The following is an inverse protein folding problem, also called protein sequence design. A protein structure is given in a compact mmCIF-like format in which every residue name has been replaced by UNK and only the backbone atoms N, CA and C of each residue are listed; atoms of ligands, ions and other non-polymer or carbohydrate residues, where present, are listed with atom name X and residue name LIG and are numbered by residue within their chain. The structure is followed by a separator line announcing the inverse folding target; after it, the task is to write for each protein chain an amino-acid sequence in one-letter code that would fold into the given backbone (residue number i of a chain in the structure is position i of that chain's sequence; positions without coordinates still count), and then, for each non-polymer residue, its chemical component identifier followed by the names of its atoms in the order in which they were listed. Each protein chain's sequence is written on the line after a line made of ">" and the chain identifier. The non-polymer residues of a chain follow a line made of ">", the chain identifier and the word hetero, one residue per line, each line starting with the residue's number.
data_IF_634588212059
#
_entry.id   IF_634588212059
#
_cell.length_a   1.000
_cell.length_b   1.000
_cell.length_c   1.000
_cell.angle_alpha   90.00
_cell.angle_beta   90.00
_cell.angle_gamma   90.00
#
_symmetry.space_group_name_H-M   'P 1'
#
loop_
_entity.id
_entity.type
_entity.pdbx_description
1 polymer ?
#
# COMPACT_ATOMS: atom_id res chain seq x y z
N UNK A 1 6.87 -0.26 25.58
CA UNK A 1 6.93 1.92 25.37
C UNK A 1 8.37 2.02 24.90
N UNK A 2 9.40 1.44 25.46
CA UNK A 2 10.78 2.40 25.08
C UNK A 2 11.31 1.99 23.43
N UNK A 3 10.69 1.05 22.66
CA UNK A 3 11.81 -0.08 21.60
C UNK A 3 10.01 1.02 20.34
N UNK A 4 8.63 1.57 20.56
CA UNK A 4 8.12 2.70 19.93
C UNK A 4 8.61 3.91 19.67
N UNK A 5 9.34 4.52 20.13
CA UNK A 5 9.45 5.94 20.34
C UNK A 5 11.04 6.00 18.96
N UNK A 6 11.83 4.89 18.89
CA UNK A 6 12.88 4.76 17.59
C UNK A 6 12.63 4.59 16.07
N UNK A 7 11.53 4.78 15.24
CA UNK A 7 10.50 4.13 14.33
C UNK A 7 9.41 5.37 13.90
N UNK A 8 9.20 6.02 14.90
CA UNK A 8 8.34 7.51 14.65
C UNK A 8 9.42 8.57 14.15
N UNK A 9 10.49 8.40 14.47
CA UNK A 9 11.45 9.68 14.73
C UNK A 9 11.93 9.96 13.07
N UNK A 10 11.28 9.40 12.31
CA UNK A 10 12.04 9.56 10.83
C UNK A 10 10.74 9.97 9.96
N UNK A 11 9.60 10.68 10.60
CA UNK A 11 8.07 10.98 9.90
C UNK A 11 8.03 12.24 10.29
N UNK A 12 9.02 12.98 11.19
CA UNK A 12 9.12 14.60 11.57
C UNK A 12 10.15 15.12 11.46
N UNK A 13 10.86 14.55 10.40
CA UNK A 13 11.52 15.47 9.66
C UNK A 13 11.53 16.07 8.40
N UNK A 14 9.99 16.10 7.96
CA UNK A 14 9.63 16.58 6.79
C UNK A 14 9.56 18.17 6.77
N UNK A 15 9.17 18.53 8.17
CA UNK A 15 8.55 20.22 8.61
C UNK A 15 8.79 21.35 8.74
N UNK A 16 10.64 21.23 8.93
CA UNK A 16 11.25 22.19 9.34
C UNK A 16 12.46 22.36 8.37
N UNK A 17 12.17 22.51 7.53
CA UNK A 17 13.68 23.07 6.52
C UNK A 17 13.20 23.68 5.11
N UNK A 18 11.86 24.79 5.57
CA UNK A 18 12.21 25.82 4.63
C UNK A 18 12.08 27.50 5.05
N UNK A 19 12.79 27.70 5.86
CA UNK A 19 13.12 29.76 5.64
C UNK A 19 14.29 30.28 4.82
N UNK A 20 14.25 31.17 4.49
CA UNK A 20 15.00 31.08 2.40
C UNK A 20 16.66 31.74 2.89
N UNK A 21 17.35 31.13 2.34
CA UNK A 21 18.56 31.95 2.65
C UNK A 21 19.75 31.24 1.30
N UNK A 22 19.71 32.04 0.03
CA UNK A 22 20.36 31.66 -0.83
C UNK A 22 21.37 31.05 -0.44
N UNK A 23 22.27 30.48 -1.65
CA UNK A 23 23.57 30.13 -2.23
C UNK A 23 23.40 28.47 -2.95
N UNK A 24 23.52 28.77 -4.12
CA UNK A 24 24.52 27.97 -4.83
C UNK A 24 23.37 26.38 -5.02
N UNK A 25 22.98 26.42 -6.14
CA UNK A 25 22.28 25.09 -7.45
C UNK A 25 23.57 24.58 -7.72
N UNK A 26 24.50 23.89 -8.15
CA UNK A 26 25.00 23.37 -9.09
C UNK A 26 24.80 22.35 -9.95
N UNK A 27 24.06 22.87 -11.16
CA UNK A 27 23.39 21.80 -11.93
C UNK A 27 24.42 20.64 -12.44
N UNK A 28 23.81 19.24 -11.68
CA UNK A 28 24.48 17.66 -11.87
C UNK A 28 23.93 17.53 -13.60
N UNK A 29 24.42 18.34 -14.66
CA UNK A 29 24.98 17.80 -15.75
C UNK A 29 25.95 16.29 -15.90
N UNK A 30 25.79 15.23 -15.53
CA UNK A 30 26.39 14.34 -16.17
C UNK A 30 27.66 14.42 -17.16
N UNK A 31 28.45 14.95 -17.36
CA UNK A 31 29.40 14.75 -18.37
C UNK A 31 29.79 13.56 -19.08
N UNK A 32 29.82 13.68 -20.46
CA UNK A 32 30.28 12.41 -21.71
C UNK A 32 31.40 11.79 -20.51
N UNK A 33 31.98 12.46 -20.22
CA UNK A 33 33.63 11.56 -19.52
C UNK A 33 33.05 11.01 -18.25
N UNK A 34 32.56 11.64 -17.61
CA UNK A 34 31.82 11.04 -16.03
C UNK A 34 30.92 9.62 -16.64
N UNK A 35 29.91 9.44 -18.02
CA UNK A 35 29.60 8.35 -17.86
C UNK A 35 30.70 7.09 -18.71
N UNK A 36 31.30 7.66 -19.25
CA UNK A 36 32.36 7.21 -19.67
C UNK A 36 33.07 6.27 -18.61
N UNK A 37 33.69 7.04 -17.89
CA UNK A 37 34.01 6.72 -16.83
C UNK A 37 33.78 5.68 -15.81
N UNK A 38 31.83 5.49 -16.21
CA UNK A 38 31.11 4.74 -15.23
C UNK A 38 31.12 3.48 -16.33
N UNK A 39 30.88 3.58 -17.53
CA UNK A 39 30.92 2.41 -18.74
C UNK A 39 32.51 1.33 -18.23
N UNK A 40 33.45 2.04 -18.12
CA UNK A 40 35.27 1.62 -18.40
C UNK A 40 34.73 0.58 -16.73
N UNK A 41 34.24 1.34 -15.43
CA UNK A 41 34.23 0.83 -14.00
C UNK A 41 33.06 -0.40 -14.16
N UNK A 42 32.01 -0.87 -15.25
CA UNK A 42 31.18 -1.59 -14.70
C UNK A 42 31.78 -2.86 -15.80
N UNK A 43 32.24 -2.74 -17.30
CA UNK A 43 33.43 -3.66 -17.86
C UNK A 43 34.33 -3.90 -16.89
N UNK A 44 34.77 -3.20 -16.34
CA UNK A 44 36.26 -4.13 -15.07
C UNK A 44 35.60 -5.09 -14.44
N UNK A 45 34.62 -4.20 -14.04
CA UNK A 45 33.49 -5.05 -12.76
C UNK A 45 32.93 -6.78 -13.33
N UNK A 46 32.13 -6.60 -14.56
CA UNK A 46 31.68 -7.67 -15.30
C UNK A 46 33.16 -8.78 -15.40
N UNK A 47 34.43 -8.21 -15.97
CA UNK A 47 35.22 -8.95 -16.48
C UNK A 47 35.98 -9.73 -14.90
N UNK A 48 35.83 -9.09 -13.82
CA UNK A 48 36.34 -9.81 -12.50
C UNK A 48 35.42 -10.60 -11.80
N UNK A 49 33.91 -10.63 -12.60
CA UNK A 49 32.68 -11.37 -11.91
C UNK A 49 33.34 -12.95 -12.79
N UNK A 50 33.21 -12.83 -14.10
CA UNK A 50 33.39 -13.47 -14.91
C UNK A 50 34.78 -14.57 -14.51
N UNK A 51 36.08 -13.92 -14.07
CA UNK A 51 37.12 -14.21 -13.57
C UNK A 51 36.95 -15.30 -12.87
N UNK A 52 36.06 -14.99 -11.61
CA UNK A 52 35.46 -15.36 -10.05
C UNK A 52 34.73 -16.73 -10.71
N UNK A 53 33.76 -16.46 -11.26
CA UNK A 53 33.02 -17.81 -11.82
C UNK A 53 33.61 -18.73 -12.44
N UNK A 54 35.05 -18.60 -13.82
CA UNK A 54 35.94 -19.29 -14.10
C UNK A 54 37.10 -20.28 -13.04
N UNK A 55 37.29 -19.63 -11.75
CA UNK A 55 37.80 -19.43 -10.73
C UNK A 55 37.00 -20.86 -9.59
N UNK A 56 35.69 -20.91 -9.88
CA UNK A 56 35.19 -21.82 -8.70
C UNK A 56 35.69 -23.32 -8.83
N UNK A 57 36.53 -24.01 -8.11
CA UNK A 57 36.97 -25.55 -7.76
C UNK A 57 35.24 -26.39 -7.69
N UNK A 58 35.39 -26.82 -9.14
CA UNK A 58 34.03 -28.25 -9.32
C UNK A 58 34.43 -29.32 -8.14
N UNK A 59 33.79 -29.25 -7.18
CA UNK A 59 33.76 -30.38 -5.72
C UNK A 59 33.75 -31.65 -6.50
N UNK A 60 34.29 -32.37 -6.83
CA UNK A 60 34.02 -34.28 -6.61
C UNK A 60 33.07 -35.21 -5.62
N UNK A 61 32.58 -35.96 -5.85
CA UNK A 61 31.86 -36.14 -5.21
C UNK A 61 32.44 -37.16 -4.26
N UNK A 62 31.81 -37.22 -2.66
CA UNK A 62 32.63 -37.85 -1.56
C UNK A 62 32.53 -39.29 -2.02
N UNK A 63 34.28 -39.72 -1.41
CA UNK A 63 34.32 -41.03 -1.54
C UNK A 63 34.48 -41.23 -0.13
N UNK A 64 33.69 -42.52 0.38
CA UNK A 64 33.62 -43.07 2.05
C UNK A 64 35.08 -42.74 2.55
N UNK A 65 35.53 -41.99 3.51
CA UNK A 65 36.72 -41.87 4.82
C UNK A 65 36.42 -43.15 5.53
N UNK A 66 37.59 -43.93 5.92
CA UNK A 66 37.60 -44.82 6.96
C UNK A 66 37.77 -44.30 8.21
N UNK A 67 37.10 -45.00 9.21
CA UNK A 67 36.96 -44.81 10.65
C UNK A 67 37.87 -43.36 11.44
N UNK A 68 37.67 -42.14 11.92
CA UNK A 68 37.96 -41.48 12.51
C UNK A 68 39.56 -42.15 13.64
N UNK A 69 40.74 -42.38 13.47
CA UNK A 69 41.46 -42.81 14.62
C UNK A 69 41.52 -40.93 15.58
N UNK A 70 41.48 -41.85 16.81
CA UNK A 70 41.80 -40.72 18.00
C UNK A 70 43.28 -39.39 17.93
N UNK A 71 42.57 -38.87 17.21
CA UNK A 71 43.39 -37.23 17.75
C UNK A 71 43.44 -36.51 18.73
N UNK A 72 44.43 -36.87 19.64
CA UNK A 72 44.78 -36.44 21.17
C UNK A 72 43.88 -34.70 21.01
N UNK A 73 43.07 -34.53 22.10
CA UNK A 73 42.83 -33.89 22.67
C UNK A 73 44.13 -32.40 22.83
N UNK A 74 43.38 -31.41 22.00
CA UNK A 74 44.62 -29.92 22.04
C UNK A 74 44.05 -30.11 23.64
N UNK A 75 45.46 -29.54 24.04
CA UNK A 75 45.77 -28.93 25.50
C UNK A 75 45.02 -27.99 25.42
N UNK A 76 44.50 -27.33 26.65
CA UNK A 76 43.22 -26.60 27.26
C UNK A 76 44.05 -25.06 27.42
N UNK A 77 43.58 -24.29 26.53
CA UNK A 77 44.58 -22.60 26.91
C UNK A 77 44.65 -22.34 28.11
N UNK A 78 46.15 -21.46 28.75
CA UNK A 78 46.43 -21.89 29.44
C UNK A 78 45.54 -20.75 30.57
N UNK A 79 45.33 -21.18 31.55
CA UNK A 79 44.28 -20.67 32.58
C UNK A 79 45.07 -19.48 32.95
N UNK A 80 44.60 -18.36 32.87
CA UNK A 80 44.86 -16.75 32.79
C UNK A 80 45.04 -16.66 34.28
N UNK A 81 46.57 -16.29 34.72
CA UNK A 81 46.12 -16.27 36.39
C UNK A 81 45.72 -14.93 36.38
N UNK A 82 45.00 -14.66 37.93
CA UNK A 82 44.72 -13.47 38.35
C UNK A 82 45.80 -12.43 38.36
N UNK A 83 46.24 -11.49 37.46
CA UNK A 83 46.70 -10.60 37.81
C UNK A 83 46.31 -9.84 38.89
N UNK A 84 46.95 -9.28 39.67
CA UNK A 84 47.22 -7.99 40.74
C UNK A 84 47.36 -6.99 40.66
N UNK A 85 46.09 -6.58 40.13
CA UNK A 85 45.42 -4.92 39.75
C UNK A 85 43.97 -5.15 39.16
N UNK A 86 43.10 -4.53 39.74
CA UNK A 86 41.98 -4.34 39.45
C UNK A 86 41.55 -4.58 37.81
N UNK A 87 40.62 -5.35 37.75
CA UNK A 87 39.75 -5.47 36.39
C UNK A 87 39.40 -3.93 35.68
N UNK A 88 39.69 -3.59 34.56
CA UNK A 88 38.14 -2.09 34.34
C UNK A 88 37.23 -2.67 33.68
N UNK A 89 36.41 -1.90 34.29
CA UNK A 89 35.11 -2.75 33.41
C UNK A 89 35.00 -3.07 32.38
N UNK A 90 35.68 -2.85 31.36
CA UNK A 90 35.43 -3.54 29.99
C UNK A 90 35.67 -5.00 29.77
N UNK A 91 36.91 -5.07 30.31
CA UNK A 91 37.59 -6.73 30.72
C UNK A 91 36.26 -8.04 31.40
N UNK A 92 36.21 -7.31 31.71
CA UNK A 92 34.88 -8.00 32.84
C UNK A 92 33.94 -8.23 31.89
N UNK A 93 33.18 -7.39 31.56
CA UNK A 93 32.70 -7.75 30.02
C UNK A 93 32.66 -8.37 29.27
N UNK A 94 33.73 -8.54 28.69
CA UNK A 94 34.04 -9.58 27.29
C UNK A 94 34.29 -11.05 28.01
N UNK A 95 34.73 -11.47 29.25
CA UNK A 95 34.80 -12.54 30.12
C UNK A 95 33.03 -13.38 30.16
N UNK A 96 32.49 -12.25 30.30
CA UNK A 96 31.06 -12.44 30.90
C UNK A 96 30.38 -12.77 29.41
N UNK A 97 30.91 -12.46 28.46
CA UNK A 97 29.96 -13.05 26.90
C UNK A 97 30.31 -14.24 26.95
N UNK A 98 31.26 -14.66 27.23
CA UNK A 98 31.67 -16.31 27.10
C UNK A 98 31.25 -17.75 28.25
N UNK A 99 31.06 -16.46 29.48
CA UNK A 99 30.79 -17.80 30.41
C UNK A 99 30.09 -17.10 31.35
N UNK A 100 29.13 -17.68 32.29
CA UNK A 100 27.63 -17.27 33.24
C UNK A 100 28.57 -17.08 34.36
N UNK A 101 28.18 -16.61 35.93
CA UNK A 101 28.88 -16.15 36.78
C UNK A 101 29.18 -18.13 37.73
N UNK A 102 28.64 -19.18 37.16
CA UNK A 102 29.04 -20.44 37.22
C UNK A 102 29.78 -21.37 36.35
N UNK A 103 30.66 -20.57 35.21
CA UNK A 103 31.86 -20.87 34.26
C UNK A 103 31.26 -22.05 33.10
N UNK A 104 29.55 -21.61 33.02
CA UNK A 104 29.24 -22.32 31.74
C UNK A 104 28.90 -21.77 30.35
N UNK A 105 29.20 -22.55 29.60
CA UNK A 105 29.23 -21.58 28.19
C UNK A 105 28.42 -20.92 27.80
N UNK A 106 27.81 -19.68 28.51
CA UNK A 106 26.97 -19.03 27.85
C UNK A 106 26.50 -18.54 26.70
N UNK A 107 27.88 -18.38 25.62
CA UNK A 107 27.96 -18.20 24.60
C UNK A 107 27.63 -19.03 23.28
N UNK A 108 27.94 -20.73 23.76
CA UNK A 108 27.43 -21.38 22.86
C UNK A 108 25.68 -22.06 23.52
N UNK A 109 25.75 -21.52 24.40
CA UNK A 109 24.19 -22.13 24.61
C UNK A 109 22.70 -20.63 23.95
N UNK A 110 23.64 -19.71 23.98
CA UNK A 110 22.84 -18.38 23.35
C UNK A 110 22.66 -18.54 22.09
N UNK A 111 23.82 -19.09 20.66
CA UNK A 111 24.46 -19.69 20.20
C UNK A 111 23.16 -20.75 19.75
N UNK A 112 23.01 -21.85 20.17
CA UNK A 112 22.53 -22.90 19.94
C UNK A 112 20.72 -22.44 20.14
N UNK A 113 20.57 -21.41 21.03
CA UNK A 113 19.15 -20.68 20.85
C UNK A 113 18.97 -20.20 19.53
N UNK A 114 19.99 -19.31 19.36
CA UNK A 114 19.81 -18.44 18.03
C UNK A 114 19.10 -19.26 16.75
N UNK A 115 20.35 -20.41 17.05
CA UNK A 115 20.28 -21.19 15.64
C UNK A 115 18.85 -22.14 15.83
N UNK A 116 18.33 -22.45 17.03
CA UNK A 116 17.01 -23.42 16.93
C UNK A 116 15.96 -21.88 16.62
N UNK A 117 15.74 -20.60 17.08
CA UNK A 117 15.10 -19.73 16.65
C UNK A 117 14.82 -19.22 15.29
N UNK A 118 16.30 -19.59 14.72
CA UNK A 118 16.66 -19.09 12.96
C UNK A 118 15.98 -20.56 12.20
N UNK A 119 16.13 -21.18 12.70
CA UNK A 119 15.65 -22.50 12.14
C UNK A 119 13.99 -22.69 12.09
N UNK A 120 13.51 -23.05 13.18
CA UNK A 120 11.80 -22.55 13.67
C UNK A 120 11.50 -21.36 12.70
N UNK A 121 12.47 -20.57 12.62
CA UNK A 121 11.72 -18.80 11.97
C UNK A 121 11.85 -19.37 10.42
N UNK A 122 12.57 -19.80 9.93
CA UNK A 122 13.14 -20.43 8.16
C UNK A 122 12.32 -21.87 7.57
N UNK A 123 11.44 -23.16 8.92
CA UNK A 123 10.69 -23.77 8.94
C UNK A 123 9.43 -22.69 8.84
N UNK A 124 9.05 -21.98 9.09
CA UNK A 124 7.72 -21.20 9.30
C UNK A 124 7.31 -20.76 8.16
N UNK A 125 8.38 -20.20 7.67
CA UNK A 125 8.25 -18.63 6.31
C UNK A 125 8.91 -20.23 5.30
N UNK A 126 8.94 -21.11 5.39
CA UNK A 126 8.91 -22.46 4.30
C UNK A 126 7.57 -22.98 4.11
N UNK A 127 7.38 -23.17 5.36
CA UNK A 127 5.43 -23.78 5.44
C UNK A 127 4.78 -22.57 4.92
N UNK A 128 4.54 -21.38 5.20
CA UNK A 128 3.72 -20.20 4.79
C UNK A 128 3.69 -20.18 3.34
N UNK A 129 5.44 -19.97 2.40
CA UNK A 129 5.45 -20.66 1.20
C UNK A 129 4.74 -21.80 0.62
N UNK A 130 4.79 -22.65 1.04
CA UNK A 130 4.60 -23.77 0.38
C UNK A 130 2.99 -23.46 0.71
N UNK A 131 2.37 -23.26 1.50
CA UNK A 131 0.51 -23.38 1.75
C UNK A 131 0.30 -22.42 0.99
N UNK A 132 0.83 -21.14 0.62
CA UNK A 132 0.73 -20.19 -0.50
C UNK A 132 1.00 -20.61 -1.91
N UNK A 133 1.91 -21.31 -2.04
CA UNK A 133 2.08 -22.17 -3.88
C UNK A 133 1.01 -22.90 -3.84
N UNK A 134 0.70 -23.59 -2.99
CA UNK A 134 -0.79 -24.97 -2.92
C UNK A 134 -1.85 -23.96 -2.70
N UNK A 135 -2.19 -22.92 -2.36
CA UNK A 135 -3.63 -22.31 -2.71
C UNK A 135 -4.45 -22.49 -4.02
N UNK A 136 -5.30 -23.04 -3.88
CA UNK A 136 -5.91 -22.70 -5.19
C UNK A 136 -6.92 -21.82 -5.63
N UNK A 137 -6.40 -21.11 -6.93
CA UNK A 137 -7.03 -19.80 -7.40
C UNK A 137 -8.53 -19.65 -6.92
N UNK A 138 -9.12 -18.98 -6.42
CA UNK A 138 -10.04 -18.98 -6.16
C UNK A 138 -11.27 -17.86 -6.91
N UNK A 139 -12.59 -18.02 -7.52
CA UNK A 139 -13.53 -17.04 -7.77
C UNK A 139 -14.27 -16.64 -6.83
N UNK A 140 -14.86 -15.52 -6.61
CA UNK A 140 -16.70 -14.95 -5.91
C UNK A 140 -16.94 -14.06 -6.58
N UNK A 141 -18.03 -14.45 -7.51
CA UNK A 141 -19.40 -13.74 -7.88
C UNK A 141 -19.61 -12.98 -6.89
N UNK A 142 -19.88 -11.64 -7.24
CA UNK A 142 -20.57 -10.58 -6.72
C UNK A 142 -21.83 -9.71 -7.53
N UNK A 143 -23.23 -10.07 -6.90
CA UNK A 143 -24.01 -8.75 -7.65
C UNK A 143 -24.56 -7.95 -6.84
N UNK A 144 -25.09 -7.30 -7.18
CA UNK A 144 -25.59 -6.23 -6.21
C UNK A 144 -27.07 -5.25 -7.74
N UNK A 145 -28.06 -5.01 -7.12
CA UNK A 145 -29.33 -4.47 -7.72
C UNK A 145 -30.27 -3.08 -7.22
N UNK A 146 -29.89 -2.02 -6.99
CA UNK A 146 -31.05 -1.29 -6.65
C UNK A 146 -31.57 -0.44 -7.66
N UNK A 147 -32.88 -0.18 -7.12
CA UNK A 147 -34.10 0.02 -8.46
C UNK A 147 -34.37 1.38 -7.20
N UNK A 148 -34.63 2.19 -8.27
CA UNK A 148 -34.94 4.09 -7.22
C UNK A 148 -36.11 4.38 -7.89
N UNK A 149 -37.15 5.15 -7.00
CA UNK A 149 -38.33 5.84 -7.72
C UNK A 149 -38.77 7.28 -6.90
N UNK A 150 -38.23 8.35 -7.07
CA UNK A 150 -39.24 9.40 -6.99
C UNK A 150 -39.64 10.20 -7.99
N UNK A 151 -40.70 10.84 -7.68
CA UNK A 151 -41.25 12.57 -7.78
C UNK A 151 -41.03 13.69 -7.06
N UNK A 152 -41.63 14.50 -7.90
CA UNK A 152 -41.82 15.79 -7.67
C UNK A 152 -43.35 16.54 -7.43
N UNK A 153 -43.63 16.82 -6.33
CA UNK A 153 -45.30 17.39 -5.60
C UNK A 153 -45.12 18.58 -6.48
N UNK A 154 -44.37 19.50 -6.54
CA UNK A 154 -44.78 21.02 -7.41
C UNK A 154 -43.27 21.24 -7.94
N UNK A 155 -43.16 22.16 -9.13
CA UNK A 155 -42.24 22.87 -10.03
C UNK A 155 -41.84 23.90 -9.32
N UNK A 156 -40.59 24.12 -9.63
CA UNK A 156 -39.82 25.59 -9.01
C UNK A 156 -38.93 26.02 -10.32
N UNK A 157 -38.50 27.09 -10.22
CA UNK A 157 -37.54 27.39 -11.33
C UNK A 157 -35.99 26.73 -10.87
N UNK A 158 -35.81 26.50 -9.67
CA UNK A 158 -34.58 25.78 -9.06
C UNK A 158 -34.55 24.17 -9.24
N UNK A 159 -36.09 23.67 -8.96
CA UNK A 159 -36.20 22.39 -9.55
C UNK A 159 -35.85 21.85 -10.98
N UNK A 160 -36.39 23.02 -11.93
CA UNK A 160 -36.76 23.09 -13.48
C UNK A 160 -35.12 23.02 -13.69
N UNK A 161 -34.19 24.18 -12.85
CA UNK A 161 -32.62 23.87 -13.10
C UNK A 161 -32.18 22.40 -12.73
N UNK A 162 -32.17 22.01 -11.96
CA UNK A 162 -31.74 20.73 -11.89
C UNK A 162 -32.49 19.59 -12.27
N UNK A 163 -33.22 19.50 -12.64
CA UNK A 163 -34.32 18.24 -13.01
C UNK A 163 -34.07 17.99 -14.91
N UNK A 164 -33.34 19.48 -15.26
CA UNK A 164 -33.57 19.70 -16.78
C UNK A 164 -34.69 19.36 -17.68
N UNK A 165 -35.66 19.10 -17.32
CA UNK A 165 -36.46 18.70 -17.85
C UNK A 165 -36.66 19.54 -19.16
N UNK A 166 -37.52 19.16 -20.29
CA UNK A 166 -38.29 19.59 -21.22
C UNK A 166 -38.92 21.11 -21.26
N UNK A 167 -39.96 20.91 -19.95
CA UNK A 167 -40.54 21.73 -19.89
C UNK A 167 -40.36 22.38 -18.46
N UNK A 168 -40.31 23.30 -18.23
CA UNK A 168 -39.54 23.93 -17.08
C UNK A 168 -41.03 23.65 -15.51
N UNK A 169 -42.06 23.40 -16.40
CA UNK A 169 -43.37 23.66 -14.97
C UNK A 169 -43.33 22.56 -14.96
N UNK A 170 -42.91 21.29 -15.51
CA UNK A 170 -43.06 19.68 -15.66
C UNK A 170 -41.87 19.12 -14.93
N UNK A 171 -41.49 18.83 -13.60
CA UNK A 171 -40.18 17.90 -13.46
C UNK A 171 -41.18 16.68 -13.82
N UNK A 172 -39.57 15.93 -14.02
CA UNK A 172 -39.81 14.32 -14.56
C UNK A 172 -39.57 13.71 -13.36
N UNK A 173 -40.41 12.62 -13.42
CA UNK A 173 -40.50 11.54 -12.46
C UNK A 173 -39.79 10.37 -12.69
N UNK A 174 -38.68 9.95 -11.77
CA UNK A 174 -37.77 8.79 -12.43
C UNK A 174 -38.24 7.79 -11.41
N UNK A 175 -37.77 6.77 -12.39
CA UNK A 175 -37.80 5.07 -12.36
C UNK A 175 -36.34 4.67 -12.62
N UNK A 176 -34.99 4.16 -11.59
CA UNK A 176 -33.88 4.34 -12.67
C UNK A 176 -33.61 3.08 -11.31
N UNK A 177 -32.72 2.23 -12.42
CA UNK A 177 -31.79 1.56 -11.72
C UNK A 177 -30.39 2.28 -11.08
N UNK A 178 -30.62 2.48 -9.53
CA UNK A 178 -29.42 3.48 -9.09
C UNK A 178 -28.16 2.40 -9.32
N UNK A 179 -28.25 1.20 -9.13
CA UNK A 179 -26.43 0.78 -9.29
C UNK A 179 -27.69 -1.18 -9.79
N UNK A 180 -26.38 -1.67 -11.20
CA UNK A 180 -26.71 -2.81 -11.84
C UNK A 180 -25.53 -3.29 -11.98
N UNK A 181 -24.88 -4.20 -10.36
CA UNK A 181 -23.38 -4.22 -10.78
C UNK A 181 -23.30 -5.85 -10.86
N UNK A 182 -22.39 -6.02 -11.37
CA UNK A 182 -21.46 -7.35 -11.31
C UNK A 182 -19.91 -7.64 -10.80
N UNK A 183 -19.55 -7.91 -9.92
CA UNK A 183 -17.99 -8.59 -10.03
C UNK A 183 -17.50 -10.00 -9.44
N UNK A 184 -16.18 -9.78 -9.99
CA UNK A 184 -15.55 -11.27 -9.80
C UNK A 184 -14.35 -10.34 -8.45
N UNK A 185 -14.26 -11.77 -8.01
CA UNK A 185 -12.98 -11.12 -7.05
C UNK A 185 -12.72 -12.65 -6.68
N UNK A 186 -11.21 -12.68 -6.30
CA UNK A 186 -10.58 -13.98 -5.53
C UNK A 186 -8.95 -13.69 -5.42
N UNK A 187 -8.48 -15.07 -4.75
CA UNK A 187 -7.15 -15.19 -4.89
C UNK A 187 -6.48 -15.92 -5.46
N UNK A 188 -5.51 -15.31 -6.03
CA UNK A 188 -4.49 -16.33 -7.08
C UNK A 188 -3.21 -16.50 -6.59
N UNK A 189 -2.43 -17.41 -6.54
CA UNK A 189 -1.39 -18.17 -6.21
C UNK A 189 -0.64 -16.98 -5.63
N UNK A 190 0.76 -17.38 -4.73
CA UNK A 190 1.73 -16.51 -4.09
C UNK A 190 1.42 -15.60 -3.95
N UNK A 191 0.10 -15.02 -3.05
CA UNK A 191 -0.62 -13.89 -1.99
C UNK A 191 -0.96 -12.75 -2.92
N UNK A 192 -1.27 -12.78 -4.26
CA UNK A 192 -2.20 -12.10 -5.16
C UNK A 192 -3.32 -12.75 -5.10
N UNK A 193 -3.84 -10.79 -5.15
CA UNK A 193 -5.46 -11.21 -5.39
C UNK A 193 -6.30 -10.34 -6.71
N UNK A 194 -7.17 -10.68 -6.85
CA UNK A 194 -7.72 -9.75 -8.27
C UNK A 194 -9.12 -9.34 -7.94
N UNK A 195 -9.40 -7.88 -8.43
CA UNK A 195 -10.81 -7.68 -8.42
C UNK A 195 -11.28 -7.05 -9.68
N UNK A 196 -12.47 -7.42 -10.17
CA UNK A 196 -12.93 -6.85 -11.57
C UNK A 196 -15.01 -6.68 -11.08
N UNK A 197 -15.09 -5.11 -11.08
CA UNK A 197 -17.01 -4.69 -10.87
C UNK A 197 -17.59 -4.05 -11.52
N UNK A 198 -18.09 -3.93 -12.54
CA UNK A 198 -18.76 -3.18 -13.49
C UNK A 198 -20.14 -2.58 -12.88
N UNK A 199 -20.60 -1.30 -13.04
CA UNK A 199 -21.63 -1.45 -12.75
C UNK A 199 -22.46 -1.04 -14.24
N UNK A 200 -23.60 -1.53 -14.62
CA UNK A 200 -24.44 -1.74 -15.48
C UNK A 200 -25.89 -0.69 -15.31
N UNK A 201 -25.89 0.32 -14.63
CA UNK A 201 -26.91 1.30 -14.61
C UNK A 201 -27.06 2.24 -15.56
N UNK A 202 -26.38 2.48 -16.67
CA UNK A 202 -26.62 3.13 -17.81
C UNK A 202 -26.54 1.66 -18.87
N UNK A 203 -27.19 1.48 -19.40
CA UNK A 203 -27.46 0.58 -20.29
C UNK A 203 -26.80 0.64 -21.84
N UNK A 204 -26.50 2.04 -22.00
CA UNK A 204 -25.67 2.05 -22.80
C UNK A 204 -23.98 2.48 -22.66
N UNK A 205 -23.76 2.76 -21.55
CA UNK A 205 -22.38 2.87 -21.25
C UNK A 205 -21.83 2.24 -19.68
N UNK A 206 -21.77 1.23 -19.60
CA UNK A 206 -21.09 0.57 -18.75
C UNK A 206 -19.92 1.04 -18.24
N UNK A 207 -19.70 1.25 -16.53
CA UNK A 207 -18.77 1.64 -16.05
C UNK A 207 -17.98 0.69 -14.87
N UNK A 208 -16.50 1.30 -15.11
CA UNK A 208 -15.22 -0.03 -14.38
C UNK A 208 -15.51 0.43 -12.87
N UNK A 209 -16.06 0.02 -11.90
CA UNK A 209 -16.26 0.61 -10.34
C UNK A 209 -14.40 0.12 -10.27
N UNK A 210 -14.08 -1.37 -9.65
CA UNK A 210 -12.79 -1.90 -9.04
C UNK A 210 -12.57 -2.64 -10.58
N UNK A 211 -11.50 -2.36 -10.81
CA UNK A 211 -10.33 -3.37 -11.62
C UNK A 211 -8.90 -3.21 -11.35
N UNK A 212 -8.27 -4.21 -10.12
CA UNK A 212 -7.17 -4.32 -9.95
C UNK A 212 -6.83 -5.73 -9.75
N UNK A 213 -4.90 -5.76 -9.61
CA UNK A 213 -4.29 -6.85 -9.28
C UNK A 213 -3.58 -6.39 -7.97
N UNK A 214 -3.21 -7.21 -7.24
CA UNK A 214 -2.49 -6.88 -6.21
C UNK A 214 -1.80 -7.95 -5.57
N UNK A 215 -0.97 -7.38 -4.26
CA UNK A 215 -0.36 -8.42 -3.46
C UNK A 215 -0.78 -8.41 -2.25
N UNK A 216 -1.04 -9.07 -1.22
CA UNK A 216 -0.83 -9.00 0.50
C UNK A 216 0.41 -9.24 0.81
N UNK A 217 0.24 -9.31 2.11
CA UNK A 217 1.70 -10.01 2.84
C UNK A 217 2.96 -9.52 2.56
N UNK A 218 3.43 -8.49 2.00
CA UNK A 218 4.27 -8.19 1.75
C UNK A 218 4.86 -7.08 3.00
N UNK A 219 6.44 -7.41 3.54
CA UNK A 219 7.10 -6.78 4.78
C UNK A 219 6.73 -5.36 4.71
N UNK A 220 6.87 -4.31 3.77
CA UNK A 220 6.52 -3.41 4.11
C UNK A 220 5.06 -2.45 3.73
N UNK A 221 4.79 -3.06 2.69
CA UNK A 221 3.83 -2.21 2.07
C UNK A 221 2.21 -2.75 2.72
N UNK A 222 2.46 -4.16 3.34
CA UNK A 222 1.24 -5.13 3.67
C UNK A 222 0.51 -5.48 2.38
N UNK A 223 -0.45 -4.40 2.17
CA UNK A 223 -1.05 -5.15 0.87
C UNK A 223 -0.96 -3.76 -0.44
N UNK A 224 -0.18 -4.42 -1.42
CA UNK A 224 -0.25 -3.51 -2.68
C UNK A 224 -1.35 -3.69 -3.86
N UNK A 225 -2.14 -2.54 -4.23
CA UNK A 225 -2.97 -2.74 -4.91
C UNK A 225 -2.61 -2.21 -6.65
N UNK A 226 -2.45 -2.38 -7.49
CA UNK A 226 -2.22 -1.84 -8.99
C UNK A 226 -3.93 -1.85 -9.67
N UNK A 227 -4.35 -0.72 -10.05
CA UNK A 227 -5.30 -0.78 -11.18
C UNK A 227 -6.35 0.63 -10.77
N UNK A 228 -7.44 0.55 -11.05
CA UNK A 228 -8.25 1.47 -10.39
C UNK A 228 -9.30 0.68 -9.50
N UNK A 229 -8.81 1.43 -8.13
CA UNK A 229 -9.42 1.55 -7.21
C UNK A 229 -10.37 2.73 -6.46
N UNK A 230 -10.66 2.76 -5.45
CA UNK A 230 -11.36 3.96 -4.55
C UNK A 230 -10.09 4.26 -3.92
N UNK A 231 -9.54 5.76 -4.04
CA UNK A 231 -9.05 7.14 -3.47
C UNK A 231 -9.16 6.77 -2.07
N UNK A 232 -8.53 7.12 -0.99
CA UNK A 232 -8.54 6.68 0.33
C UNK A 232 -8.95 8.25 1.31
N UNK A 233 -10.01 8.85 0.58
CA UNK A 233 -10.75 9.99 0.71
C UNK A 233 -11.86 9.62 1.27
N UNK A 234 -12.11 10.04 2.59
CA UNK A 234 -13.96 9.64 3.23
C UNK A 234 -14.16 8.57 3.68
N UNK A 235 -14.54 8.65 4.92
CA UNK A 235 -15.31 7.26 5.26
C UNK A 235 -16.33 6.92 4.26
N UNK A 236 -17.58 7.95 3.86
CA UNK A 236 -18.32 7.22 2.96
C UNK A 236 -18.49 6.13 1.98
N UNK A 237 -17.05 7.20 1.55
CA UNK A 237 -16.54 6.54 0.02
C UNK A 237 -16.00 4.82 0.21
N UNK A 238 -15.20 5.21 1.20
CA UNK A 238 -14.25 3.51 1.09
C UNK A 238 -15.83 2.24 1.95
N UNK A 239 -16.43 3.34 2.74
CA UNK A 239 -17.88 1.82 3.13
C UNK A 239 -18.29 1.48 1.47
N UNK A 240 -18.94 0.19 1.79
CA UNK A 240 -19.78 -0.55 0.67
C UNK A 240 -21.18 0.60 0.94
N UNK A 241 -21.18 0.88 -0.85
CA UNK A 241 -22.79 1.74 -0.79
C UNK A 241 -23.86 1.25 -0.38
N UNK A 242 -23.69 -0.73 0.05
CA UNK A 242 -24.59 -1.47 0.37
C UNK A 242 -25.26 -1.24 2.16
N UNK A 243 -24.09 -0.95 2.71
CA UNK A 243 -24.18 -0.10 3.88
C UNK A 243 -24.34 1.17 4.26
N UNK A 244 -24.44 2.10 3.05
CA UNK A 244 -24.41 3.44 3.49
C UNK A 244 -26.13 3.67 4.16
N UNK A 245 -26.03 4.48 5.32
CA UNK A 245 -27.22 4.92 6.00
C UNK A 245 -28.37 5.53 5.18
N UNK A 246 -27.76 6.50 4.46
CA UNK A 246 -28.50 7.60 3.22
C UNK A 246 -28.48 6.81 2.15
N UNK A 247 -29.49 7.12 1.09
CA UNK A 247 -29.82 6.77 -0.20
C UNK A 247 -28.36 7.19 -0.74
N UNK A 248 -28.13 8.33 -0.93
CA UNK A 248 -26.77 9.06 -1.78
C UNK A 248 -25.94 8.97 -0.33
N UNK A 249 -24.56 9.55 -0.91
CA UNK A 249 -23.72 10.20 0.20
C UNK A 249 -23.59 11.70 0.38
N UNK A 250 -22.83 11.66 0.98
CA UNK A 250 -22.73 13.61 1.34
C UNK A 250 -22.21 14.11 0.45
N UNK A 251 -23.38 15.38 0.07
CA UNK A 251 -22.79 15.80 -0.78
C UNK A 251 -21.38 16.81 -1.31
N UNK A 252 -20.75 17.34 -0.07
CA UNK A 252 -19.20 17.59 0.13
C UNK A 252 -18.07 16.50 0.12
N UNK A 253 -18.37 14.99 0.27
CA UNK A 253 -17.34 14.31 0.02
C UNK A 253 -17.06 14.00 -1.17
N UNK A 254 -18.56 14.10 -2.12
CA UNK A 254 -19.12 13.43 -3.57
C UNK A 254 -18.37 14.77 -4.19
N UNK A 255 -18.08 16.18 -4.04
CA UNK A 255 -17.44 17.24 -4.47
C UNK A 255 -16.18 16.92 -4.64
N UNK A 256 -15.28 16.93 -3.50
CA UNK A 256 -13.69 16.16 -3.81
C UNK A 256 -13.20 15.01 -3.76
N UNK A 257 -14.24 13.92 -3.77
CA UNK A 257 -13.41 12.64 -4.14
C UNK A 257 -14.61 12.06 -5.16
N UNK A 258 -14.91 13.06 -6.51
CA UNK A 258 -15.73 12.27 -7.47
C UNK A 258 -15.88 11.21 -7.75
N UNK A 259 -16.57 10.14 -7.95
CA UNK A 259 -16.63 8.92 -8.49
C UNK A 259 -15.57 8.01 -7.48
N UNK A 260 -15.35 8.53 -6.35
CA UNK A 260 -14.00 7.70 -5.87
C UNK A 260 -13.00 6.89 -5.92
N UNK A 261 -12.98 6.49 -7.03
CA UNK A 261 -11.98 5.59 -8.04
C UNK A 261 -10.87 5.93 -9.14
N UNK A 262 -9.87 5.53 -9.15
CA UNK A 262 -9.23 6.21 -9.87
C UNK A 262 -8.02 5.55 -10.34
N UNK A 263 -7.74 4.99 -11.51
CA UNK A 263 -6.25 4.52 -11.72
C UNK A 263 -5.10 4.71 -11.20
N UNK A 264 -4.00 3.91 -10.61
CA UNK A 264 -3.27 4.01 -9.36
C UNK A 264 -2.65 3.14 -8.62
N UNK A 265 -1.95 3.28 -8.01
CA UNK A 265 -0.80 2.13 -7.22
C UNK A 265 -1.09 2.80 -5.71
N UNK A 266 -1.52 1.49 -4.64
CA UNK A 266 -1.80 2.09 -3.27
C UNK A 266 -1.18 0.89 -3.00
N UNK A 267 -0.97 1.17 -1.48
CA UNK A 267 -0.35 0.54 0.00
C UNK A 267 -1.41 0.65 1.08
N UNK A 268 -1.97 -0.48 1.26
CA UNK A 268 -2.82 -0.25 2.41
C UNK A 268 -2.13 -1.28 3.74
N UNK A 269 -2.10 -0.46 4.97
CA UNK A 269 -1.49 -1.79 6.38
C UNK A 269 -2.49 -1.30 7.08
N UNK A 270 -2.12 -2.16 8.15
CA UNK A 270 -3.20 -2.41 9.73
C UNK A 270 -2.17 -2.69 10.52
N UNK A 271 -2.26 -1.78 11.87
CA UNK A 271 -1.02 -2.33 13.47
C UNK A 271 -1.58 -3.67 13.68
N UNK A 272 -0.10 -4.67 14.19
CA UNK A 272 -0.64 -5.85 14.84
C UNK A 272 -1.90 -5.79 15.76
N UNK A 273 -1.99 -4.87 16.60
CA UNK A 273 -3.50 -4.84 17.63
C UNK A 273 -4.58 -4.02 16.62
N UNK A 274 -4.72 -4.24 15.18
CA UNK A 274 -6.03 -3.46 14.56
C UNK A 274 -6.34 -2.73 14.91
N UNK A 275 -5.89 -1.59 16.07
CA UNK A 275 -6.27 -0.03 16.16
C UNK A 275 -6.22 0.66 14.88
N UNK A 276 -4.67 0.87 14.23
CA UNK A 276 -4.47 1.58 13.51
C UNK A 276 -4.56 1.37 12.05
N UNK A 277 -4.98 1.93 11.27
CA UNK A 277 -5.06 1.24 9.69
C UNK A 277 -4.80 2.75 8.78
N UNK A 278 -4.07 2.40 8.09
CA UNK A 278 -3.56 3.82 6.54
C UNK A 278 -3.24 2.97 5.59
N UNK A 279 -3.28 3.71 4.84
CA UNK A 279 -3.41 4.04 3.29
C UNK A 279 -2.90 5.26 2.50
N UNK A 280 -2.14 4.57 1.57
CA UNK A 280 -1.73 5.72 0.82
C UNK A 280 -1.13 5.08 -0.76
N UNK A 281 -1.25 6.50 -1.87
CA UNK A 281 -1.20 5.96 -3.30
C UNK A 281 -1.07 7.13 -4.03
N UNK A 282 -0.64 6.93 -5.58
CA UNK A 282 -0.90 7.89 -6.37
C UNK A 282 -1.54 7.23 -7.27
N UNK A 283 -2.48 8.19 -7.75
CA UNK A 283 -3.69 7.88 -9.17
C UNK A 283 -3.35 9.06 -9.68
N UNK A 284 -3.70 8.87 -10.61
CA UNK A 284 -4.47 9.18 -12.31
C UNK A 284 -5.87 10.03 -11.87
N UNK A 285 -5.92 11.33 -11.87
CA UNK A 285 -6.60 12.10 -11.42
C UNK A 285 -7.96 12.02 -11.98
N UNK A 286 -7.33 11.83 -13.99
CA UNK A 286 -8.59 11.48 -14.55
C UNK A 286 -9.77 10.25 -14.55
N UNK A 287 -10.62 10.38 -14.55
CA UNK A 287 -11.98 9.37 -14.41
C UNK A 287 -12.13 8.27 -15.70
N UNK A 288 -10.97 7.34 -15.70
CA UNK A 288 -11.13 6.59 -16.25
C UNK A 288 -12.44 4.93 -16.47
N UNK A 289 -13.62 5.41 -15.47
CA UNK A 289 -14.36 4.42 -15.51
C UNK A 289 -15.21 4.21 -16.34
N UNK A 290 -15.49 5.33 -17.45
CA UNK A 290 -16.54 5.22 -18.50
C UNK A 290 -15.31 5.25 -20.12
N UNK A 291 -13.83 5.27 -19.64
CA UNK A 291 -12.81 5.20 -20.60
C UNK A 291 -11.97 3.65 -20.70
N UNK A 292 -11.80 3.71 -21.98
CA UNK A 292 -11.16 2.07 -22.60
C UNK A 292 -9.53 2.37 -21.61
N UNK A 293 -8.98 3.49 -21.32
CA UNK A 293 -7.94 3.57 -20.17
C UNK A 293 -7.24 4.94 -20.32
N UNK A 294 -6.46 5.70 -19.94
CA UNK A 294 -5.57 6.91 -19.95
C UNK A 294 -5.31 7.41 -21.38
N UNK A 295 -5.39 8.24 -22.08
CA UNK A 295 -4.47 8.67 -22.94
C UNK A 295 -4.04 10.04 -23.25
N UNK A 296 -3.17 10.71 -22.67
CA UNK A 296 -2.62 11.94 -22.57
C UNK A 296 -1.43 12.39 -22.57
N UNK A 297 -0.39 13.48 -22.42
CA UNK A 297 0.74 14.22 -22.04
C UNK A 297 0.31 15.04 -20.76
N UNK A 298 -0.47 15.32 -20.42
CA UNK A 298 -0.67 16.16 -19.41
C UNK A 298 -0.31 15.54 -17.63
N UNK A 299 -0.23 13.94 -17.33
CA UNK A 299 0.55 13.23 -16.41
C UNK A 299 -0.14 13.77 -14.99
N UNK A 300 -1.57 13.89 -14.96
CA UNK A 300 -2.15 14.59 -13.71
C UNK A 300 -2.17 13.59 -12.58
N UNK A 301 -1.03 13.70 -11.45
CA UNK A 301 -1.47 12.33 -11.27
C UNK A 301 -1.56 13.31 -9.35
N UNK A 302 -1.98 12.73 -8.13
CA UNK A 302 -2.34 12.84 -6.91
C UNK A 302 -2.32 11.85 -6.14
N UNK A 303 -1.46 12.15 -5.11
CA UNK A 303 -0.93 11.84 -3.81
C UNK A 303 -2.15 11.56 -2.83
N UNK A 304 -2.48 10.32 -2.80
CA UNK A 304 -3.60 10.39 -1.55
C UNK A 304 -3.57 9.74 -0.25
N UNK A 305 -3.34 10.25 0.99
CA UNK A 305 -3.56 9.35 1.96
C UNK A 305 -4.34 9.65 2.66
N UNK A 306 -4.26 8.46 4.04
CA UNK A 306 -5.24 8.43 5.09
C UNK A 306 -4.90 7.30 6.17
N UNK A 307 -4.72 8.23 7.30
CA UNK A 307 -4.90 7.38 8.71
C UNK A 307 -6.03 7.51 9.26
N UNK A 308 -6.50 6.31 10.32
CA UNK A 308 -7.72 5.68 10.96
C UNK A 308 -7.05 5.26 12.08
N UNK A 309 -7.92 5.42 13.09
CA UNK A 309 -8.03 4.63 14.32
C UNK A 309 -9.45 4.07 15.15
N UNK A 310 -9.27 3.28 15.59
CA UNK A 310 -10.26 2.75 16.14
C UNK A 310 -9.76 2.64 17.87
N UNK A 311 -9.34 3.86 18.56
CA UNK A 311 -8.56 3.47 19.87
C UNK A 311 -9.76 3.04 20.73
N UNK A 312 -10.82 3.11 20.84
CA UNK A 312 -11.91 2.26 21.63
C UNK A 312 -12.77 1.68 21.00
N UNK A 313 -12.75 0.40 21.09
CA UNK A 313 -14.18 -0.60 20.30
C UNK A 313 -14.49 -1.39 21.98
N UNK A 314 -16.06 -1.41 21.96
CA UNK A 314 -17.04 -2.56 22.90
C UNK A 314 -16.67 -3.51 22.07
N UNK A 315 -15.50 -4.44 22.79
CA UNK A 315 -15.88 -5.60 22.66
C UNK A 315 -17.19 -6.68 22.87
N UNK A 316 -17.00 -6.49 24.00
CA UNK A 316 -18.43 -7.36 24.78
C UNK A 316 -20.08 -7.17 24.33
N UNK A 317 -20.22 -6.09 23.61
CA UNK A 317 -21.10 -5.51 22.58
C UNK A 317 -21.23 -6.14 21.32
N UNK A 318 -19.74 -6.06 21.07
CA UNK A 318 -19.53 -6.73 19.46
C UNK A 318 -19.29 -5.34 18.38
N UNK A 319 -19.00 -4.61 19.22
CA UNK A 319 -18.53 -3.17 18.43
C UNK A 319 -19.62 -2.11 18.90
N UNK A 320 -21.01 -2.16 18.93
CA UNK A 320 -22.20 -1.58 19.30
C UNK A 320 -21.87 0.12 20.18
N UNK A 321 -20.55 0.03 20.39
CA UNK A 321 -19.90 1.29 20.96
C UNK A 321 -18.61 1.83 20.26
N UNK A 322 -18.17 2.10 19.47
CA UNK A 322 -16.99 2.72 19.23
C UNK A 322 -16.40 4.16 18.90
N UNK A 323 -15.14 4.15 19.02
CA UNK A 323 -14.34 5.68 19.01
C UNK A 323 -13.91 5.60 17.71
N UNK A 324 -13.90 6.60 16.17
CA UNK A 324 -13.57 6.13 15.30
C UNK A 324 -12.82 7.58 14.93
N UNK A 325 -11.54 7.57 14.37
CA UNK A 325 -10.81 8.96 14.13
C UNK A 325 -9.73 8.80 12.91
N UNK A 326 -10.54 9.11 12.19
CA UNK A 326 -9.63 9.51 10.64
C UNK A 326 -9.57 11.26 10.05
N UNK A 327 -7.90 10.83 9.10
CA UNK A 327 -7.34 12.28 8.74
C UNK A 327 -7.06 11.53 7.18
N UNK A 328 -7.96 12.20 6.58
CA UNK A 328 -7.40 12.14 5.06
C UNK A 328 -7.13 13.46 4.23
N UNK A 329 -6.22 13.26 3.04
CA UNK A 329 -4.86 14.57 2.91
C UNK A 329 -5.11 13.73 1.26
N UNK A 330 -5.32 14.86 0.38
CA UNK A 330 -4.78 14.71 -1.02
C UNK A 330 -3.92 16.02 -1.74
N UNK A 331 -2.88 15.67 -2.03
CA UNK A 331 -1.71 16.44 -2.79
C UNK A 331 -1.75 16.16 -4.44
N UNK A 332 -2.56 17.09 -5.15
CA UNK A 332 -3.02 16.62 -6.53
C UNK A 332 -1.79 18.04 -7.39
N UNK A 333 -1.26 17.82 -8.31
CA UNK A 333 -1.26 18.00 -9.75
C UNK A 333 -1.98 18.22 -11.02
N UNK A 334 -2.92 18.89 -10.86
CA UNK A 334 -3.64 18.99 -12.19
C UNK A 334 -2.69 19.81 -13.08
N UNK A 335 -3.17 19.74 -14.40
CA UNK A 335 -2.94 20.10 -15.91
C UNK A 335 -3.80 21.74 -15.38
N UNK A 336 -2.45 22.83 -16.05
CA UNK A 336 -3.16 24.08 -16.28
C UNK A 336 -3.71 24.40 -17.16
N UNK A 337 -5.61 24.88 -17.37
CA UNK A 337 -5.51 25.29 -18.34
C UNK A 337 -5.30 24.47 -19.80
N UNK A 338 -6.38 23.23 -20.06
CA UNK A 338 -6.11 22.77 -21.41
C UNK A 338 -6.54 23.17 -22.12
N UNK A 339 -5.95 23.42 -23.51
CA UNK A 339 -5.82 23.85 -24.82
C UNK A 339 -7.47 23.51 -25.19
N UNK A 340 -8.19 24.56 -25.89
CA UNK A 340 -9.81 23.83 -26.34
C UNK A 340 -9.62 22.94 -27.73
N UNK A 341 -8.39 22.65 -27.92
CA UNK A 341 -8.28 21.08 -28.31
C UNK A 341 -7.67 19.75 -27.87
N UNK A 342 -7.16 20.33 -26.60
CA UNK A 342 -6.59 19.39 -25.72
C UNK A 342 -7.87 17.91 -25.15
N UNK A 343 -7.56 16.69 -25.43
CA UNK A 343 -8.00 15.40 -25.47
C UNK A 343 -8.70 15.60 -23.74
N UNK A 344 -7.63 15.68 -22.79
CA UNK A 344 -7.97 15.75 -21.59
C UNK A 344 -8.44 17.22 -20.98
N UNK A 345 -9.03 16.91 -19.67
CA UNK A 345 -9.58 18.39 -18.85
C UNK A 345 -8.61 18.48 -18.26
N UNK A 346 -8.84 19.72 -17.52
CA UNK A 346 -8.33 19.92 -15.53
C UNK A 346 -9.12 19.35 -14.90
N UNK A 347 -8.80 19.11 -14.09
CA UNK A 347 -8.90 17.78 -13.10
C UNK A 347 -8.80 18.58 -11.58
N UNK A 348 -8.37 19.58 -11.41
CA UNK A 348 -8.55 20.76 -10.27
C UNK A 348 -10.32 21.50 -10.61
N UNK A 349 -11.52 20.73 -10.75
CA UNK A 349 -12.67 21.26 -10.50
C UNK A 349 -13.22 19.88 -10.02
N UNK A 350 -13.92 20.73 -8.76
CA UNK A 350 -14.39 19.87 -7.93
C UNK A 350 -16.08 19.89 -8.94
N UNK A 351 -17.05 18.74 -8.26
CA UNK A 351 -17.80 18.63 -9.30
C UNK A 351 -19.01 17.92 -8.06
N UNK A 352 -20.60 18.19 -7.88
CA UNK A 352 -21.00 17.36 -6.75
C UNK A 352 -22.42 17.19 -8.02
N UNK A 353 -23.54 16.64 -7.77
CA UNK A 353 -24.80 16.33 -8.22
C UNK A 353 -26.04 15.85 -7.03
N UNK A 354 -27.01 17.13 -7.31
CA UNK A 354 -27.95 16.75 -6.40
C UNK A 354 -28.61 14.92 -5.87
N UNK A 355 -29.21 15.20 -5.06
CA UNK A 355 -29.30 13.72 -4.55
C UNK A 355 -30.61 13.08 -5.65
N UNK A 356 -31.44 13.60 -6.18
CA UNK A 356 -31.92 12.74 -7.34
C UNK A 356 -31.26 12.67 -8.29
N UNK A 357 -30.01 12.42 -8.84
CA UNK A 357 -29.35 12.33 -9.76
C UNK A 357 -29.83 12.81 -11.17
N UNK A 358 -31.00 14.20 -11.54
CA UNK A 358 -31.74 14.12 -11.93
C UNK A 358 -30.41 15.12 -12.93
N UNK A 359 -30.56 15.02 -14.30
CA UNK A 359 -29.91 14.92 -15.55
C UNK A 359 -28.41 14.29 -15.49
N UNK A 360 -27.44 14.38 -16.33
CA UNK A 360 -26.54 13.95 -16.66
C UNK A 360 -25.25 15.12 -16.04
N UNK A 361 -25.54 16.35 -15.39
CA UNK A 361 -25.18 17.18 -15.33
C UNK A 361 -24.72 17.33 -14.04
N UNK A 362 -23.17 17.57 -13.63
CA UNK A 362 -22.74 17.93 -12.61
C UNK A 362 -22.34 18.97 -12.18
N UNK A 363 -22.69 19.77 -11.14
CA UNK A 363 -23.04 21.41 -11.14
C UNK A 363 -21.48 21.52 -9.65
N UNK A 364 -21.21 22.65 -9.73
CA UNK A 364 -20.01 23.33 -9.16
C UNK A 364 -18.74 23.06 -10.47
#
# INVERSE_FOLDING_TARGET
>A
MRKFIKTAGILLLLGTLFRPSGILAEDTKISSEQLERLLNRLEQAEKRIQELEESKPVTPPPTPQPEPQRETIPLLPPRLERAAGGLDDSDEMLINNYTDDSGSPAFETRLSTLEEDWKKFSESEQEKKAKDASKATTMKITGRIHLDGWNFSDSTPGIAAFNNPADPMDPENNLEFRRLRLGFAGDIKDNMIYKLEFDFDDANDPTIKDAYLGWNDLPVFQTLLIGNQKRPLGMDHLNSSRFNWFLERPLVIEAFNQDARRLGIAAYGVSEEETWNWRYGIYELENIANDSGYAGDAGQYSLNARLAGTPWYDETSGGRGYLHLGIADMWAKPDGDPSATASNNNEARFRTRPEARSGSVRWL
#
